data_IF_908883704263
#
_entry.id   IF_908883704263
#
_cell.length_a   1.000
_cell.length_b   1.000
_cell.length_c   1.000
_cell.angle_alpha   90.00
_cell.angle_beta   90.00
_cell.angle_gamma   90.00
#
_symmetry.space_group_name_H-M   'P 1'
#
loop_
_entity.id
_entity.type
_entity.pdbx_description
1 polymer ?
#
# COMPACT_ATOMS: atom_id res chain seq x y z
N UNK A 1 38.93 12.02 -3.35
CA UNK A 1 38.21 10.89 -3.25
C UNK A 1 37.06 11.10 -3.94
N UNK A 2 36.48 10.27 -4.52
CA UNK A 2 35.45 10.40 -5.31
C UNK A 2 34.60 10.02 -4.14
N UNK A 3 33.54 10.58 -3.93
CA UNK A 3 32.16 10.33 -2.70
C UNK A 3 31.77 9.44 -3.51
N UNK A 4 31.31 8.10 -3.17
CA UNK A 4 30.88 6.89 -3.19
C UNK A 4 29.42 7.22 -2.96
N UNK A 5 28.97 7.29 -4.39
CA UNK A 5 27.34 6.96 -4.36
C UNK A 5 26.39 6.13 -3.66
N UNK A 6 25.85 6.57 -2.63
CA UNK A 6 24.57 5.46 -2.04
C UNK A 6 24.40 4.48 -2.63
N UNK A 7 23.58 3.44 -2.10
CA UNK A 7 22.97 2.49 -3.70
C UNK A 7 21.44 2.83 -3.31
N UNK A 8 21.03 3.81 -1.91
CA UNK A 8 19.70 4.12 -2.12
C UNK A 8 19.39 5.49 -2.98
N UNK A 9 18.45 5.40 -3.76
CA UNK A 9 17.87 6.68 -4.52
C UNK A 9 16.63 7.01 -3.46
N UNK A 10 16.18 7.95 -3.78
CA UNK A 10 15.24 8.64 -3.54
C UNK A 10 14.24 9.18 -4.51
N UNK A 11 13.23 8.66 -4.69
CA UNK A 11 12.62 9.16 -5.79
C UNK A 11 10.56 10.03 -5.23
N UNK A 12 10.56 11.02 -5.69
CA UNK A 12 9.07 11.25 -5.45
C UNK A 12 8.19 10.72 -6.56
N UNK A 13 6.92 10.61 -5.32
CA UNK A 13 5.99 10.22 -6.49
C UNK A 13 4.64 11.32 -6.40
N UNK A 14 3.96 11.18 -7.02
CA UNK A 14 2.63 12.48 -7.17
C UNK A 14 1.79 11.73 -6.50
N UNK A 15 1.37 12.35 -5.53
CA UNK A 15 -0.18 11.97 -4.60
C UNK A 15 -1.12 12.64 -4.77
N UNK A 16 -1.31 13.59 -5.88
CA UNK A 16 -2.49 14.87 -6.26
C UNK A 16 -2.55 15.70 -4.88
N UNK A 17 -4.01 16.78 -5.53
CA UNK A 17 -4.01 17.42 -4.95
C UNK A 17 -4.73 16.82 -3.30
N UNK A 18 -4.25 18.04 -2.42
CA UNK A 18 -4.86 17.41 -0.95
C UNK A 18 -6.48 17.70 -1.17
N UNK A 19 -7.56 17.09 -0.66
CA UNK A 19 -8.99 16.99 -0.51
C UNK A 19 -9.23 17.67 0.55
N UNK A 20 -10.68 18.41 0.54
CA UNK A 20 -10.95 18.82 1.99
C UNK A 20 -11.41 18.35 3.16
N UNK A 21 -11.54 16.91 3.22
CA UNK A 21 -11.66 15.93 4.09
C UNK A 21 -11.00 14.88 3.79
N UNK A 22 -10.67 14.22 4.79
CA UNK A 22 -9.96 12.67 5.09
C UNK A 22 -10.34 11.48 3.88
N UNK A 23 -11.94 11.23 3.77
CA UNK A 23 -12.52 10.27 2.98
C UNK A 23 -12.17 10.81 1.71
N UNK A 24 -12.18 12.10 1.29
CA UNK A 24 -11.88 12.29 -0.13
C UNK A 24 -10.26 12.19 -0.71
N UNK A 25 -9.59 12.53 0.61
CA UNK A 25 -8.15 12.09 0.60
C UNK A 25 -7.77 11.10 0.10
N UNK A 26 -8.41 9.52 0.52
CA UNK A 26 -7.74 8.39 0.90
C UNK A 26 -8.43 7.68 -0.99
N UNK A 27 -9.62 8.60 -0.86
CA UNK A 27 -10.18 7.60 -2.88
C UNK A 27 -9.20 8.30 -3.88
N UNK A 28 -8.86 10.02 -3.42
CA UNK A 28 -7.85 10.53 -4.35
C UNK A 28 -6.17 9.48 -4.33
N UNK A 29 -6.22 9.24 -3.25
CA UNK A 29 -4.76 8.76 -3.14
C UNK A 29 -4.93 7.58 -3.55
N UNK A 30 -5.88 6.60 -3.38
CA UNK A 30 -5.89 5.39 -3.76
C UNK A 30 -6.21 5.01 -5.38
N UNK A 31 -6.86 6.51 -5.98
CA UNK A 31 -6.76 6.26 -7.36
C UNK A 31 -5.67 6.91 -8.06
N UNK A 32 -4.45 7.99 -7.24
CA UNK A 32 -3.96 8.07 -8.01
C UNK A 32 -2.50 7.34 -7.90
N UNK A 33 -2.05 7.09 -6.50
CA UNK A 33 -1.00 6.42 -6.39
C UNK A 33 -0.35 5.11 -7.02
N UNK A 34 -1.51 4.07 -7.22
CA UNK A 34 -1.09 2.85 -8.30
C UNK A 34 -1.01 3.43 -9.53
N UNK A 35 -1.18 4.22 -10.07
CA UNK A 35 -0.44 5.30 -11.69
C UNK A 35 0.74 5.82 -10.98
N UNK A 36 0.81 6.54 -10.22
CA UNK A 36 2.35 7.24 -10.15
C UNK A 36 3.50 5.89 -9.73
N UNK A 37 3.26 5.20 -9.48
CA UNK A 37 4.26 4.05 -9.08
C UNK A 37 4.30 3.20 -10.07
N UNK A 38 3.41 2.90 -10.93
CA UNK A 38 3.07 2.15 -12.30
C UNK A 38 4.27 3.09 -13.10
N UNK A 39 4.24 4.28 -13.16
CA UNK A 39 4.66 5.17 -14.25
C UNK A 39 5.94 5.41 -13.61
N UNK A 40 6.36 5.24 -12.58
CA UNK A 40 8.06 5.27 -11.59
C UNK A 40 8.34 3.46 -12.04
N UNK A 41 7.91 2.63 -12.08
CA UNK A 41 8.09 1.60 -12.60
C UNK A 41 8.68 1.16 -14.09
N UNK A 42 8.16 2.16 -14.85
CA UNK A 42 7.89 2.23 -16.29
C UNK A 42 9.42 2.55 -17.05
N UNK A 43 9.54 3.91 -16.16
CA UNK A 43 11.05 4.33 -15.93
C UNK A 43 11.96 3.98 -15.74
N UNK A 44 12.32 2.98 -14.93
CA UNK A 44 13.27 2.26 -14.72
C UNK A 44 13.22 1.19 -15.26
N UNK A 45 12.70 0.79 -15.72
CA UNK A 45 12.37 -0.57 -16.44
C UNK A 45 13.50 -0.26 -18.27
N UNK A 46 12.87 1.31 -18.64
CA UNK A 46 14.22 1.60 -19.85
C UNK A 46 15.41 2.19 -19.29
N UNK A 47 15.35 1.50 -17.79
CA UNK A 47 17.56 2.60 -17.61
C UNK A 47 18.57 0.75 -17.17
N UNK A 48 19.54 1.56 -17.35
CA UNK A 48 20.62 0.92 -17.00
C UNK A 48 20.04 -0.45 -15.62
N UNK A 49 19.04 -0.04 -14.67
CA UNK A 49 18.88 -0.29 -13.43
C UNK A 49 17.08 -0.90 -13.74
N UNK A 50 16.81 -2.04 -14.22
CA UNK A 50 15.46 -1.92 -14.14
C UNK A 50 14.86 -2.42 -13.31
N UNK A 51 13.71 -2.16 -12.74
CA UNK A 51 12.84 -2.75 -11.15
C UNK A 51 12.83 -4.41 -11.77
N UNK A 52 13.53 -5.24 -10.38
CA UNK A 52 13.29 -6.45 -9.85
C UNK A 52 12.58 -7.14 -9.15
N UNK A 53 12.04 -5.98 -8.00
CA UNK A 53 11.51 -6.49 -7.01
C UNK A 53 10.91 -5.31 -6.37
N UNK A 54 9.42 -5.68 -5.71
CA UNK A 54 8.97 -4.22 -5.47
C UNK A 54 8.83 -4.84 -3.72
N UNK A 55 9.32 -4.25 -2.96
CA UNK A 55 8.63 -3.71 -1.25
C UNK A 55 8.07 -2.43 -1.42
N UNK A 56 6.79 -3.04 -0.65
CA UNK A 56 5.73 -2.05 -0.34
C UNK A 56 5.00 -2.61 1.12
N UNK A 57 4.81 -1.24 1.53
CA UNK A 57 3.95 -1.27 2.68
C UNK A 57 2.92 -2.32 2.62
N UNK A 58 2.35 -3.31 4.19
CA UNK A 58 1.18 -3.75 3.92
C UNK A 58 0.01 -3.38 3.81
N UNK A 59 -0.11 -2.23 3.82
CA UNK A 59 -1.53 -1.13 4.09
C UNK A 59 -1.78 -0.61 2.69
N UNK A 60 -1.02 -0.83 1.77
CA UNK A 60 -0.95 -0.02 0.54
C UNK A 60 -0.74 -1.42 -0.59
N UNK A 61 -2.17 -2.36 -0.20
CA UNK A 61 -2.16 -3.74 -1.35
C UNK A 61 -2.42 -3.17 -2.46
N UNK A 62 -2.59 -2.30 -3.01
CA UNK A 62 -2.96 -1.59 -4.43
C UNK A 62 -1.59 -1.60 -5.03
N UNK A 63 -0.33 -1.66 -3.95
CA UNK A 63 1.30 -2.03 -4.70
C UNK A 63 1.22 -3.43 -5.30
N UNK A 64 0.67 -4.37 -4.69
CA UNK A 64 0.80 -5.82 -5.07
C UNK A 64 0.11 -5.63 -6.51
N UNK A 65 -1.00 -5.48 -7.00
CA UNK A 65 -1.73 -5.07 -7.91
C UNK A 65 -0.48 -4.55 -9.15
N UNK A 66 -0.47 -3.44 -8.82
CA UNK A 66 0.81 -3.20 -9.47
C UNK A 66 1.78 -3.74 -10.28
N UNK A 67 2.39 -4.28 -9.44
CA UNK A 67 3.91 -5.27 -9.09
C UNK A 67 2.88 -6.40 -10.57
N UNK A 68 2.14 -7.02 -9.52
CA UNK A 68 1.81 -8.19 -10.89
C UNK A 68 1.03 -7.61 -11.98
N UNK A 69 0.31 -6.22 -12.24
CA UNK A 69 0.40 -5.65 -13.70
C UNK A 69 1.74 -5.81 -14.40
N UNK A 70 2.61 -5.45 -13.56
CA UNK A 70 3.90 -5.20 -14.47
C UNK A 70 4.94 -6.14 -14.70
N UNK A 71 4.57 -7.45 -14.00
CA UNK A 71 5.43 -8.87 -14.36
C UNK A 71 5.98 -8.51 -13.30
N UNK A 72 6.45 -8.20 -12.31
CA UNK A 72 7.33 -8.00 -10.89
C UNK A 72 6.76 -8.87 -10.08
N UNK A 73 7.92 -9.19 -9.40
CA UNK A 73 7.37 -9.92 -7.42
C UNK A 73 7.18 -8.38 -6.75
N UNK A 74 7.08 -9.11 -5.75
CA UNK A 74 6.92 -8.04 -4.78
C UNK A 74 6.66 -8.84 -2.88
N UNK A 75 6.75 -7.87 -2.32
CA UNK A 75 6.77 -8.58 -0.32
C UNK A 75 6.09 -7.14 0.19
N UNK A 76 5.32 -7.69 0.97
CA UNK A 76 4.92 -6.42 1.98
C UNK A 76 5.52 -6.28 3.01
N UNK A 77 6.03 -5.52 3.25
CA UNK A 77 6.57 -4.92 4.70
C UNK A 77 5.38 -4.65 5.84
N UNK A 78 5.60 -5.06 6.83
CA UNK A 78 4.41 -4.92 8.15
C UNK A 78 5.42 -4.27 9.02
N UNK A 79 4.98 -2.68 8.81
CA UNK A 79 5.83 -1.75 9.61
C UNK A 79 4.79 -1.89 11.14
N UNK A 80 3.92 -2.91 11.15
CA UNK A 80 2.73 -2.72 12.38
C UNK A 80 3.57 -3.85 13.31
N UNK A 81 3.34 -3.38 14.44
CA UNK A 81 4.00 -5.23 15.63
C UNK A 81 3.08 -6.22 14.77
N UNK A 82 3.79 -7.09 15.11
CA UNK A 82 3.02 -9.03 15.03
C UNK A 82 1.82 -9.23 15.70
N UNK A 83 1.61 -8.53 16.65
CA UNK A 83 0.24 -8.83 17.89
C UNK A 83 -0.70 -8.12 16.47
N UNK A 84 -0.62 -6.68 16.28
CA UNK A 84 -1.21 -6.26 14.74
C UNK A 84 -1.98 -6.76 14.46
N UNK A 85 -0.70 -7.67 13.76
CA UNK A 85 -1.05 -8.43 12.13
C UNK A 85 -1.92 -9.72 12.47
N UNK A 86 -1.56 -10.44 13.80
CA UNK A 86 -2.12 -11.67 14.22
C UNK A 86 -3.66 -11.12 14.34
N UNK A 87 -4.26 -10.28 15.27
CA UNK A 87 -5.33 -9.64 15.56
C UNK A 87 -6.07 -9.32 14.34
N UNK A 88 -5.29 -8.55 13.33
CA UNK A 88 -6.03 -8.33 12.32
C UNK A 88 -6.70 -9.83 11.21
N UNK A 89 -5.83 -10.96 11.20
CA UNK A 89 -5.73 -12.13 10.61
C UNK A 89 -7.02 -12.66 10.96
N UNK A 90 -7.24 -12.78 12.30
CA UNK A 90 -7.80 -13.75 13.16
C UNK A 90 -9.43 -12.85 12.96
N UNK A 91 -9.46 -11.66 12.85
CA UNK A 91 -10.42 -10.97 12.69
C UNK A 91 -11.26 -10.82 11.55
N UNK A 92 -10.09 -11.56 10.41
CA UNK A 92 -10.44 -11.17 9.17
C UNK A 92 -11.27 -12.82 8.72
N UNK A 93 -10.58 -13.94 9.35
CA UNK A 93 -11.29 -14.82 9.76
C UNK A 93 -12.54 -15.31 10.51
N UNK A 94 -13.00 -14.11 11.06
CA UNK A 94 -14.56 -14.21 11.64
C UNK A 94 -14.04 -14.65 13.18
N UNK A 95 -13.40 -14.67 13.56
CA UNK A 95 -12.80 -15.06 14.56
C UNK A 95 -13.12 -14.33 16.29
N UNK A 96 -13.64 -13.00 15.67
CA UNK A 96 -14.14 -12.20 16.88
C UNK A 96 -15.55 -11.76 16.21
N UNK A 97 -16.21 -12.08 17.52
CA UNK A 97 -17.69 -11.16 16.88
C UNK A 97 -17.36 -9.65 17.59
N UNK A 98 -17.17 -8.57 16.67
CA UNK A 98 -17.33 -7.27 17.21
C UNK A 98 -18.17 -6.81 17.37
N UNK A 99 -18.96 -6.55 19.14
CA UNK A 99 -20.17 -5.51 18.97
C UNK A 99 -20.24 -4.40 18.35
N UNK A 100 -20.43 -4.07 17.43
CA UNK A 100 -20.92 -3.03 16.74
C UNK A 100 -21.66 -2.26 17.18
N UNK A 101 -21.99 -1.31 18.18
CA UNK A 101 -23.17 -0.70 18.78
C UNK A 101 -23.30 0.30 17.58
N UNK A 102 -24.57 0.41 16.80
CA UNK A 102 -25.05 0.62 16.05
C UNK A 102 -24.80 2.38 16.11
N UNK A 103 -24.27 2.90 17.16
CA UNK A 103 -24.29 4.29 17.58
C UNK A 103 -22.74 5.36 17.41
N UNK A 104 -22.03 4.10 17.26
CA UNK A 104 -20.28 4.21 17.26
C UNK A 104 -20.13 3.73 15.85
N UNK A 105 -20.35 4.04 14.62
CA UNK A 105 -19.94 4.69 13.47
C UNK A 105 -19.28 5.79 13.77
N UNK A 106 -17.87 5.21 14.44
CA UNK A 106 -16.23 5.58 14.21
C UNK A 106 -16.19 5.14 12.16
N UNK A 107 -16.41 5.80 11.82
CA UNK A 107 -15.63 5.34 10.05
C UNK A 107 -14.30 5.54 10.18
N UNK A 108 -14.35 4.00 10.51
CA UNK A 108 -12.69 2.67 10.30
C UNK A 108 -12.73 3.21 8.49
N UNK A 109 -11.91 4.59 7.87
CA UNK A 109 -12.46 4.70 7.07
C UNK A 109 -11.94 3.66 6.26
N UNK A 110 -12.92 3.63 4.81
CA UNK A 110 -13.00 2.13 4.10
C UNK A 110 -11.63 1.55 4.28
N UNK A 111 -10.86 2.39 3.58
CA UNK A 111 -9.08 1.39 4.21
C UNK A 111 -9.12 0.35 5.04
N UNK A 112 -9.78 0.28 6.02
CA UNK A 112 -9.79 -0.75 7.12
C UNK A 112 -10.30 -2.09 6.94
N UNK A 113 -11.77 -1.73 6.32
CA UNK A 113 -12.38 -3.00 5.58
C UNK A 113 -11.42 -3.81 5.31
N UNK A 114 -10.85 -4.60 5.67
CA UNK A 114 -10.27 -6.08 5.51
C UNK A 114 -11.24 -7.10 4.17
N UNK A 115 -11.12 -6.48 2.77
CA UNK A 115 -11.73 -7.37 1.86
C UNK A 115 -11.16 -8.65 2.43
N UNK A 116 -12.16 -9.67 2.21
CA UNK A 116 -12.44 -11.20 2.64
C UNK A 116 -11.10 -11.33 1.85
N UNK A 117 -10.92 -10.75 0.33
CA UNK A 117 -10.26 -11.39 -0.69
C UNK A 117 -8.93 -11.65 -0.66
N UNK A 118 -8.33 -11.01 -0.37
CA UNK A 118 -6.59 -10.47 -0.24
C UNK A 118 -5.38 -11.18 0.37
N UNK A 119 -6.12 -12.67 0.44
CA UNK A 119 -5.32 -13.89 1.04
C UNK A 119 -5.52 -14.73 0.19
N UNK A 120 -6.07 -14.94 -1.00
CA UNK A 120 -6.15 -16.31 -1.51
C UNK A 120 -5.06 -15.87 -2.97
#
# INVERSE_FOLDING_TARGET
MQGQQSPINLEPIFEGEMAGNIDKYFERYNLIMPHSLSNLIDRYNGSEYPVKFLIYDSFLTWALDVARHKGIEGAPFFTQSCVVTAVLYHAAQGAFQVPVEESDQAALPSAFIVRRNVFR
#
